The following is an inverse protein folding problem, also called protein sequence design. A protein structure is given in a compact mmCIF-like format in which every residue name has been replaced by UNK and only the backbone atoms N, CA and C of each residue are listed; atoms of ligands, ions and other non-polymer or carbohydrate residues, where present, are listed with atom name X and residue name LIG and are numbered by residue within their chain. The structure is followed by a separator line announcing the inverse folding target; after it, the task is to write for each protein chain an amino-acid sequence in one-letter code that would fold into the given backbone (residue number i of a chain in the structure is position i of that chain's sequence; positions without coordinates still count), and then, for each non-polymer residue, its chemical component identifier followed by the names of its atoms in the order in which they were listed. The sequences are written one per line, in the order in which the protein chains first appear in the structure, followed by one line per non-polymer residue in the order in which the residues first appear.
data_IF_055188314035
#
_entry.id   IF_055188314035
#
_cell.length_a   1.000
_cell.length_b   1.000
_cell.length_c   1.000
_cell.angle_alpha   90.00
_cell.angle_beta   90.00
_cell.angle_gamma   90.00
#
_symmetry.space_group_name_H-M   'P 1'
#
loop_
_entity.id
_entity.type
_entity.pdbx_description
1 polymer ?
#
# COMPACT_ATOMS: atom_id res chain seq x y z
N UNK A 1 -2.26 -7.99 -7.04
CA UNK A 1 -1.95 -6.51 -7.60
C UNK A 1 -1.60 -6.12 -8.71
N UNK A 2 -0.23 -5.93 -8.64
CA UNK A 2 0.45 -5.83 -10.03
C UNK A 2 0.06 -6.18 -11.04
N UNK A 3 -0.63 -7.56 -11.36
CA UNK A 3 -1.04 -8.01 -12.51
C UNK A 3 -2.95 -7.60 -12.70
N UNK A 4 -3.45 -7.21 -11.70
CA UNK A 4 -4.56 -6.50 -12.05
C UNK A 4 -4.57 -4.73 -12.06
N UNK A 5 -3.41 -4.46 -11.65
CA UNK A 5 -3.25 -2.61 -11.96
C UNK A 5 -2.89 -3.00 -13.26
N UNK A 6 -2.20 -3.50 -14.01
CA UNK A 6 -1.46 -4.00 -15.79
C UNK A 6 -2.09 -3.89 -16.54
N UNK A 7 -3.99 -4.80 -16.10
CA UNK A 7 -4.79 -5.21 -16.86
C UNK A 7 -5.43 -3.84 -16.97
N UNK A 8 -5.13 -2.58 -16.19
CA UNK A 8 -6.07 -1.17 -16.83
C UNK A 8 -4.72 -0.15 -17.20
N UNK A 9 -3.54 -0.86 -17.33
CA UNK A 9 -2.94 0.08 -18.18
C UNK A 9 -1.75 0.58 -17.17
N UNK A 10 -1.74 0.30 -15.81
CA UNK A 10 -0.62 0.99 -15.07
C UNK A 10 0.78 0.24 -15.24
N UNK A 11 1.90 1.00 -15.30
CA UNK A 11 2.66 0.17 -14.86
C UNK A 11 3.61 -0.02 -13.57
N UNK A 12 4.03 -0.60 -13.24
CA UNK A 12 5.23 -0.63 -11.83
C UNK A 12 6.44 -0.36 -12.25
N UNK A 13 6.52 1.00 -10.90
CA UNK A 13 7.62 1.55 -11.13
C UNK A 13 8.56 1.07 -9.96
N UNK A 14 9.73 0.40 -10.50
CA UNK A 14 10.92 -0.03 -9.32
C UNK A 14 12.05 0.97 -8.72
N UNK A 15 12.02 1.83 -9.91
CA UNK A 15 12.86 3.13 -9.53
C UNK A 15 12.40 4.17 -10.22
N UNK A 16 12.54 5.56 -9.60
CA UNK A 16 12.14 6.71 -10.19
C UNK A 16 11.13 7.08 -9.63
N UNK A 17 10.45 8.15 -10.22
CA UNK A 17 8.97 8.71 -9.76
C UNK A 17 7.47 8.07 -10.14
N UNK A 18 6.92 7.65 -9.09
CA UNK A 18 5.76 7.14 -9.18
C UNK A 18 4.69 8.13 -9.13
N UNK A 19 3.34 7.82 -9.89
CA UNK A 19 2.30 8.73 -9.68
C UNK A 19 1.58 8.09 -8.32
N UNK A 20 1.69 7.26 -8.22
CA UNK A 20 0.99 6.59 -7.04
C UNK A 20 1.52 5.40 -6.51
N UNK A 21 1.25 5.10 -5.25
CA UNK A 21 2.00 4.53 -4.39
C UNK A 21 0.27 3.66 -3.42
N UNK A 22 0.36 1.91 -4.20
CA UNK A 22 -0.21 1.08 -3.81
C UNK A 22 -0.31 0.09 -2.94
N UNK A 23 -0.72 0.11 -1.51
CA UNK A 23 -0.29 -0.61 -0.47
C UNK A 23 -1.24 -1.60 -0.47
N UNK A 24 -0.88 -3.07 -0.49
CA UNK A 24 -1.70 -4.23 -0.59
C UNK A 24 -0.66 -5.01 0.61
N UNK A 25 -1.07 -6.20 1.15
CA UNK A 25 -0.10 -7.56 2.08
C UNK A 25 0.50 -7.91 0.89
N UNK A 26 1.91 -8.28 1.08
CA UNK A 26 2.69 -9.37 1.00
C UNK A 26 3.74 -9.71 1.78
N UNK A 27 4.22 -10.86 2.20
CA UNK A 27 5.49 -10.89 3.24
C UNK A 27 6.98 -10.86 3.22
N UNK A 28 6.96 -9.94 1.64
CA UNK A 28 8.83 -10.15 1.25
C UNK A 28 8.73 -8.64 1.25
N UNK A 29 7.77 -7.50 2.51
CA UNK A 29 7.88 -6.26 2.74
C UNK A 29 9.04 -5.79 3.54
N UNK A 30 9.98 -5.05 2.73
CA UNK A 30 11.59 -4.68 3.94
C UNK A 30 11.50 -3.26 3.81
N UNK A 31 12.64 -3.34 4.53
CA UNK A 31 12.74 -1.15 4.74
C UNK A 31 12.97 -0.97 3.28
N UNK A 32 13.33 -1.35 2.02
CA UNK A 32 13.56 -0.35 1.02
C UNK A 32 12.47 -0.58 0.16
N UNK A 33 11.46 -1.00 0.39
CA UNK A 33 9.81 -1.01 0.14
C UNK A 33 9.62 0.44 0.44
N UNK A 34 10.13 0.28 2.14
CA UNK A 34 9.16 1.25 3.41
C UNK A 34 9.91 2.60 2.73
N UNK A 35 11.16 3.16 2.62
CA UNK A 35 11.76 4.05 2.30
C UNK A 35 11.17 4.84 0.98
N UNK A 36 11.15 3.91 -0.05
CA UNK A 36 11.26 4.27 -1.57
C UNK A 36 9.61 4.60 -1.72
N UNK A 37 8.50 3.58 -1.10
CA UNK A 37 7.02 4.26 -0.45
C UNK A 37 6.83 5.38 -0.30
N UNK A 38 7.74 5.57 1.26
CA UNK A 38 7.33 6.78 1.88
C UNK A 38 7.79 7.84 1.25
N UNK A 39 9.30 8.05 0.34
CA UNK A 39 9.46 9.25 -0.65
C UNK A 39 8.83 9.24 -1.81
N UNK A 40 8.09 8.29 -1.99
CA UNK A 40 7.46 9.02 -3.24
C UNK A 40 6.19 9.33 -2.74
N UNK A 41 5.49 8.99 -1.74
CA UNK A 41 4.06 9.86 -1.44
C UNK A 41 4.62 11.17 -0.76
N UNK A 42 5.99 11.14 -0.32
CA UNK A 42 6.85 13.04 0.23
C UNK A 42 6.64 14.15 -0.79
N UNK A 43 7.06 13.21 -2.18
CA UNK A 43 6.91 13.40 -3.53
C UNK A 43 6.08 13.78 -3.94
N UNK A 44 4.68 13.39 -3.77
CA UNK A 44 3.56 14.08 -3.94
C UNK A 44 2.56 12.94 -4.37
N UNK A 45 3.25 11.50 -4.61
CA UNK A 45 2.31 10.40 -4.92
C UNK A 45 0.92 10.05 -4.30
N UNK A 46 0.04 9.98 -5.39
CA UNK A 46 -1.36 9.49 -4.63
C UNK A 46 -1.09 8.51 -4.03
N UNK A 47 -1.56 7.91 -2.52
CA UNK A 47 -1.09 6.89 -1.37
C UNK A 47 -2.67 6.78 -1.38
N UNK A 48 -2.59 5.43 -1.60
CA UNK A 48 -4.00 4.25 -1.99
C UNK A 48 -3.97 3.03 -0.95
N UNK A 49 -4.52 2.61 0.03
CA UNK A 49 -4.36 1.16 0.79
C UNK A 49 -5.97 0.17 0.13
N UNK A 50 -5.58 -0.89 0.02
CA UNK A 50 -6.35 -1.89 -0.45
C UNK A 50 -7.14 -2.21 0.41
N UNK A 51 -6.82 -2.05 1.71
CA UNK A 51 -7.52 -2.19 3.11
C UNK A 51 -6.88 -1.99 4.20
N UNK A 52 -7.49 -1.26 5.32
CA UNK A 52 -6.44 -1.37 6.63
C UNK A 52 -6.77 -2.12 7.48
N UNK A 53 -6.89 -3.86 7.65
CA UNK A 53 -7.22 -4.30 8.38
C UNK A 53 -5.66 -4.64 9.08
N UNK A 54 -5.46 -4.35 10.19
CA UNK A 54 -4.43 -5.11 11.02
C UNK A 54 -4.03 -5.77 11.37
N UNK A 55 -4.53 -6.85 10.91
CA UNK A 55 -4.20 -8.14 10.94
C UNK A 55 -4.97 -9.38 10.04
N UNK A 56 -4.89 -10.58 10.25
CA UNK A 56 -5.08 -11.42 9.41
C UNK A 56 -5.30 -12.86 10.19
N UNK A 57 -6.19 -13.42 9.88
CA UNK A 57 -6.45 -14.89 10.42
C UNK A 57 -5.50 -15.80 10.13
N UNK A 58 -4.61 -16.46 11.09
CA UNK A 58 -3.81 -18.01 10.40
C UNK A 58 -4.43 -19.01 11.25
N UNK A 59 -4.09 -20.13 10.65
CA UNK A 59 -4.19 -21.31 11.82
C UNK A 59 -2.71 -21.32 12.59
N UNK A 60 -3.08 -21.02 13.87
CA UNK A 60 -2.23 -20.58 15.17
C UNK A 60 -2.11 -19.24 15.28
N UNK A 61 -2.56 -18.59 14.97
CA UNK A 61 -2.99 -16.82 15.36
C UNK A 61 -3.08 -15.80 14.57
N UNK A 62 -2.78 -14.44 14.88
CA UNK A 62 -3.43 -13.30 13.91
C UNK A 62 -1.92 -13.07 13.36
N UNK A 63 -1.81 -12.83 12.00
CA UNK A 63 -0.55 -12.48 11.44
C UNK A 63 -0.86 -11.09 10.95
N UNK A 64 0.42 -10.05 11.19
CA UNK A 64 0.06 -8.37 10.39
C UNK A 64 -0.35 -8.73 9.48
N UNK A 65 -1.57 -8.04 8.63
CA UNK A 65 -2.40 -7.37 7.44
C UNK A 65 -1.72 -6.40 7.01
N UNK A 66 -2.63 -6.17 5.89
CA UNK A 66 -2.40 -4.96 4.88
C UNK A 66 -2.26 -3.76 5.93
N UNK A 67 -3.40 -3.73 6.85
CA UNK A 67 -3.32 -2.04 7.46
C UNK A 67 -1.81 -2.21 8.10
N UNK A 68 -0.86 -3.02 8.80
CA UNK A 68 -0.03 -2.80 9.40
C UNK A 68 1.33 -2.54 7.89
N UNK A 69 0.87 -2.94 7.01
CA UNK A 69 1.97 -2.20 6.45
C UNK A 69 1.97 -0.75 5.76
N UNK A 70 0.75 -0.11 5.58
CA UNK A 70 -0.31 0.98 5.19
C UNK A 70 0.08 2.22 6.34
N UNK A 71 -0.01 1.19 7.69
CA UNK A 71 0.40 2.31 8.61
C UNK A 71 1.97 2.48 9.00
N UNK A 72 2.98 1.82 8.69
CA UNK A 72 4.50 1.79 8.18
C UNK A 72 4.46 2.78 7.25
N UNK A 73 4.25 2.70 6.59
CA UNK A 73 4.33 3.71 4.95
C UNK A 73 3.33 5.49 5.57
N UNK A 74 2.71 5.36 6.24
CA UNK A 74 1.42 6.62 6.46
C UNK A 74 2.59 7.61 7.35
N UNK A 75 3.00 6.59 8.80
CA UNK A 75 4.18 6.70 9.53
C UNK A 75 5.54 7.35 9.14
N UNK A 76 6.22 6.74 8.15
CA UNK A 76 7.31 7.29 7.04
C UNK A 76 6.93 8.42 6.38
N UNK A 77 5.54 8.81 6.10
CA UNK A 77 5.49 9.38 4.85
C UNK A 77 4.76 11.05 5.55
N UNK A 78 4.56 10.68 7.03
CA UNK A 78 2.87 11.61 7.36
C UNK A 78 2.09 11.76 6.60
N UNK A 79 1.47 10.89 6.14
CA UNK A 79 0.29 11.08 5.42
C UNK A 79 -0.88 9.80 5.44
N UNK A 80 -1.85 9.64 5.61
CA UNK A 80 -2.50 8.56 5.62
C UNK A 80 -3.03 8.63 4.16
N UNK A 81 -3.53 7.04 3.74
CA UNK A 81 -3.94 6.29 1.99
C UNK A 81 -5.39 6.89 2.55
N UNK A 82 -5.50 6.73 0.78
CA UNK A 82 -7.30 6.53 0.47
C UNK A 82 -7.43 5.03 0.50
N UNK A 83 -8.26 4.99 1.06
CA UNK A 83 -9.05 3.46 1.19
C UNK A 83 -9.73 2.75 0.04
N UNK A 84 -9.26 2.07 -0.65
CA UNK A 84 -9.83 1.69 -2.05
C UNK A 84 -11.16 0.35 -1.73
N UNK A 85 -10.84 0.12 -0.63
CA UNK A 85 -12.21 -1.29 0.14
C UNK A 85 -12.94 -0.78 1.01
N UNK A 86 -13.64 -1.81 1.33
CA UNK A 86 -15.16 -1.32 1.98
C UNK A 86 -14.29 -0.67 4.22
N UNK A 87 -15.02 -0.06 4.59
CA UNK A 87 -16.38 0.43 4.15
C UNK A 87 -16.21 1.90 2.93
N UNK A 88 -14.89 2.33 2.67
CA UNK A 88 -15.08 3.45 1.90
C UNK A 88 -15.71 2.73 0.59
N UNK A 89 -16.53 3.45 -0.24
CA UNK A 89 -17.36 3.84 -1.66
C UNK A 89 -15.73 2.97 -2.67
N UNK A 90 -15.50 2.69 -3.55
CA UNK A 90 -14.53 2.16 -4.61
C UNK A 90 -14.34 3.99 -4.96
N UNK A 91 -13.07 3.83 -4.58
CA UNK A 91 -12.54 5.31 -5.45
C UNK A 91 -12.88 5.10 -6.93
N UNK A 92 -14.04 6.33 -7.34
CA UNK A 92 -14.23 7.29 -8.86
C UNK A 92 -13.38 7.92 -9.15
#
# INVERSE_FOLDING_TARGET
MVEALGEVGLTPVRDGVADAVVVGFHRDFDYDELDRAARAVREGARFVATNLDATYPVPGGLMPGAGAISAAVATAAGREPEVAGKPEAPMV
#
